data_IF_920734297521
#
_entry.id   IF_920734297521
#
_cell.length_a   1.000
_cell.length_b   1.000
_cell.length_c   1.000
_cell.angle_alpha   90.00
_cell.angle_beta   90.00
_cell.angle_gamma   90.00
#
_symmetry.space_group_name_H-M   'P 1'
#
loop_
_entity.id
_entity.type
_entity.pdbx_description
1 polymer ?
#
# COMPACT_ATOMS: atom_id res chain seq x y z
N UNK A 1 -15.12 11.78 27.81
CA UNK A 1 -15.01 13.59 27.97
C UNK A 1 -15.31 13.61 26.48
N UNK A 2 -16.04 14.49 26.50
CA UNK A 2 -16.89 14.82 25.16
C UNK A 2 -16.11 15.07 23.58
N UNK A 3 -16.44 14.23 22.95
CA UNK A 3 -15.58 14.38 21.64
C UNK A 3 -16.07 15.83 20.80
N UNK A 4 -14.76 16.35 20.34
CA UNK A 4 -15.03 17.70 19.50
C UNK A 4 -16.04 17.68 17.99
N UNK A 5 -16.69 18.59 18.39
CA UNK A 5 -17.42 18.66 17.06
C UNK A 5 -16.20 19.01 15.66
N UNK A 6 -15.30 19.58 15.69
CA UNK A 6 -14.51 19.80 15.43
C UNK A 6 -13.15 19.65 14.98
N UNK A 7 -12.43 19.17 13.89
CA UNK A 7 -10.77 18.75 13.94
C UNK A 7 -9.87 19.71 12.96
N UNK A 8 -8.74 18.79 13.02
CA UNK A 8 -7.48 19.42 11.42
C UNK A 8 -7.34 18.40 10.59
N UNK A 9 -7.82 18.90 9.74
CA UNK A 9 -7.55 17.59 8.24
C UNK A 9 -6.86 18.15 7.30
N UNK A 10 -5.89 17.78 6.38
CA UNK A 10 -5.43 17.99 5.54
C UNK A 10 -6.70 18.10 3.96
N UNK A 11 -6.95 19.00 3.66
CA UNK A 11 -8.41 18.82 2.34
C UNK A 11 -7.61 19.75 1.33
N UNK A 12 -8.47 19.42 -0.01
CA UNK A 12 -8.70 19.83 -0.98
C UNK A 12 -9.86 20.38 -1.90
N UNK A 13 -10.04 21.73 -1.96
CA UNK A 13 -11.19 21.89 -2.35
C UNK A 13 -11.57 22.75 -3.63
N UNK A 14 -10.77 22.11 -4.77
CA UNK A 14 -10.18 21.77 -5.90
C UNK A 14 -9.68 21.12 -6.41
N UNK A 15 -9.85 20.10 -7.77
CA UNK A 15 -8.72 18.97 -8.55
C UNK A 15 -7.56 20.25 -8.63
N UNK A 16 -6.37 19.60 -9.08
CA UNK A 16 -5.30 19.87 -8.84
C UNK A 16 -3.67 19.81 -8.32
N UNK A 17 -2.83 19.90 -8.75
CA UNK A 17 -1.43 19.57 -7.86
C UNK A 17 -1.19 19.94 -6.80
N UNK A 18 -0.86 18.79 -5.88
CA UNK A 18 -1.06 18.72 -4.54
C UNK A 18 -0.06 20.02 -3.70
N UNK A 19 1.05 20.78 -3.82
CA UNK A 19 1.56 22.01 -3.34
C UNK A 19 0.55 23.15 -3.36
N UNK A 20 -0.40 23.18 -4.44
CA UNK A 20 -0.98 24.46 -4.49
C UNK A 20 -2.51 24.34 -4.09
N UNK A 21 -2.72 22.95 -4.07
CA UNK A 21 -4.39 22.72 -3.27
C UNK A 21 -4.55 22.28 -2.19
N UNK A 22 -3.84 21.27 -1.81
CA UNK A 22 -3.78 20.54 -0.29
C UNK A 22 -3.59 21.39 0.58
N UNK A 23 -4.22 21.97 1.59
CA UNK A 23 -4.50 22.70 2.76
C UNK A 23 -5.01 22.03 4.27
N UNK A 24 -4.24 22.81 5.34
CA UNK A 24 -4.80 22.25 6.32
C UNK A 24 -5.83 23.41 6.71
N UNK A 25 -6.98 22.81 7.01
CA UNK A 25 -7.93 22.75 8.22
C UNK A 25 -7.90 22.46 9.27
N UNK A 26 -8.61 23.31 10.14
CA UNK A 26 -8.32 23.66 11.34
C UNK A 26 -10.20 23.37 12.22
N UNK A 27 -10.59 23.52 11.05
CA UNK A 27 -12.03 23.41 11.97
C UNK A 27 -13.56 22.56 11.04
N UNK A 28 -12.49 21.12 10.55
CA UNK A 28 -13.77 19.98 9.91
C UNK A 28 -14.39 19.22 10.38
N UNK A 29 -15.98 19.76 9.95
CA UNK A 29 -16.99 19.11 10.98
C UNK A 29 -16.88 17.81 11.26
N UNK A 30 -17.18 17.33 11.90
CA UNK A 30 -17.22 15.99 12.78
C UNK A 30 -18.84 15.50 11.55
N UNK A 31 -18.60 14.97 11.05
CA UNK A 31 -19.73 14.01 10.51
C UNK A 31 -20.43 12.97 10.96
N UNK A 32 -21.75 12.73 10.72
CA UNK A 32 -22.55 11.63 11.39
C UNK A 32 -22.00 10.54 11.39
N UNK A 33 -21.91 9.43 12.15
CA UNK A 33 -21.36 8.09 11.86
C UNK A 33 -22.44 7.40 11.45
N UNK A 34 -21.79 6.41 10.23
CA UNK A 34 -22.67 5.26 9.80
C UNK A 34 -23.14 4.40 11.00
N UNK A 35 -24.08 3.59 10.80
CA UNK A 35 -24.52 2.36 11.82
C UNK A 35 -23.53 0.82 11.79
N UNK A 36 -22.98 0.55 10.55
CA UNK A 36 -21.16 0.08 10.61
C UNK A 36 -19.99 0.30 10.95
N UNK A 37 -19.81 1.73 10.77
CA UNK A 37 -18.67 2.50 10.95
C UNK A 37 -18.31 2.45 12.21
N UNK A 38 -17.01 2.62 12.57
CA UNK A 38 -16.42 3.09 13.82
C UNK A 38 -15.88 4.32 13.18
N UNK A 39 -15.47 5.41 13.99
CA UNK A 39 -14.63 6.32 14.06
C UNK A 39 -13.00 6.21 14.68
N UNK A 40 -12.29 6.51 13.96
CA UNK A 40 -10.96 6.02 14.73
C UNK A 40 -10.61 7.71 15.18
N UNK A 41 -10.06 7.84 16.02
CA UNK A 41 -8.85 9.41 16.61
C UNK A 41 -7.70 8.78 15.70
N UNK A 42 -7.00 9.03 14.60
CA UNK A 42 -5.87 8.89 14.23
C UNK A 42 -4.66 9.26 14.63
N UNK A 43 -3.75 8.65 15.25
CA UNK A 43 -2.33 8.56 15.72
C UNK A 43 -1.36 8.79 14.91
N UNK A 44 -1.25 8.33 13.55
CA UNK A 44 -0.36 8.21 12.39
C UNK A 44 -1.00 7.98 11.17
N UNK A 45 -0.66 8.42 10.49
CA UNK A 45 -1.20 7.88 8.81
C UNK A 45 -0.22 7.70 7.83
N UNK A 46 -0.05 7.11 6.98
CA UNK A 46 1.26 7.09 6.23
C UNK A 46 0.71 7.65 4.47
N UNK A 47 1.64 8.39 3.90
CA UNK A 47 1.68 9.04 2.51
C UNK A 47 1.89 7.28 1.17
N UNK A 48 0.97 7.90 0.46
CA UNK A 48 1.19 7.04 -0.82
C UNK A 48 1.36 7.75 -2.10
N UNK A 49 1.82 7.62 -3.39
CA UNK A 49 1.59 8.09 -4.75
C UNK A 49 -0.12 8.47 -5.05
N UNK A 50 -0.52 7.66 -4.48
CA UNK A 50 -2.02 6.84 -5.09
C UNK A 50 -2.53 8.55 -4.31
N UNK A 51 -2.61 8.60 -3.24
CA UNK A 51 -2.81 9.99 -2.59
C UNK A 51 -3.38 11.04 -3.12
N UNK A 52 -1.94 11.66 -3.95
CA UNK A 52 -1.93 12.71 -4.91
C UNK A 52 -2.41 12.34 -6.37
N UNK A 53 -2.23 10.91 -7.03
CA UNK A 53 -2.50 10.43 -8.49
C UNK A 53 -4.15 10.95 -8.17
N UNK A 54 -4.59 10.30 -7.15
CA UNK A 54 -6.57 10.28 -7.16
C UNK A 54 -6.91 11.96 -7.21
N UNK A 55 -6.18 12.73 -6.83
CA UNK A 55 -6.57 14.21 -6.60
C UNK A 55 -5.94 15.19 -8.27
N UNK A 56 -4.80 14.63 -8.57
CA UNK A 56 -4.13 15.51 -9.29
C UNK A 56 -4.33 14.56 -10.79
N UNK A 57 -5.30 13.64 -11.26
CA UNK A 57 -4.62 13.10 -12.19
C UNK A 57 -6.18 12.28 -12.33
N UNK A 58 -6.85 11.04 -11.55
CA UNK A 58 -7.60 10.14 -12.14
C UNK A 58 -8.84 10.13 -11.54
N UNK A 59 -8.44 11.16 -10.45
CA UNK A 59 -10.21 11.66 -9.64
C UNK A 59 -11.14 11.55 -10.58
N UNK A 60 -11.26 12.20 -11.52
CA UNK A 60 -12.42 13.26 -12.45
C UNK A 60 -12.92 12.15 -13.25
N UNK A 61 -12.12 10.97 -13.50
CA UNK A 61 -12.59 9.65 -14.29
C UNK A 61 -13.35 8.68 -12.97
N UNK A 62 -12.99 8.74 -12.01
CA UNK A 62 -13.82 7.38 -11.17
C UNK A 62 -14.15 7.89 -10.13
N UNK A 63 -14.56 9.33 -9.83
CA UNK A 63 -15.13 9.96 -8.63
C UNK A 63 -16.85 10.18 -8.93
N UNK A 64 -17.24 10.07 -8.93
CA UNK A 64 -18.50 10.76 -8.52
C UNK A 64 -19.09 12.32 -8.51
N UNK A 65 -18.16 12.55 -7.74
CA UNK A 65 -18.17 14.21 -7.10
C UNK A 65 -16.34 14.94 -7.51
N UNK A 66 -16.78 16.17 -7.28
CA UNK A 66 -15.56 16.94 -7.21
C UNK A 66 -15.37 17.79 -5.75
N UNK A 67 -13.98 18.00 -5.66
CA UNK A 67 -13.90 18.68 -4.22
C UNK A 67 -14.04 20.23 -4.75
N UNK A 68 -15.08 20.43 -3.51
CA UNK A 68 -14.70 22.15 -3.57
C UNK A 68 -15.04 22.54 -2.63
N UNK A 69 -15.19 24.09 -2.27
CA UNK A 69 -15.24 24.98 -1.27
C UNK A 69 -16.95 24.26 0.27
N UNK A 70 -17.91 24.12 -0.41
CA UNK A 70 -19.04 23.56 0.13
C UNK A 70 -18.50 22.04 0.66
N UNK A 71 -18.05 21.32 -0.20
CA UNK A 71 -17.58 19.54 0.32
C UNK A 71 -16.29 19.85 -0.18
N UNK A 72 -15.74 19.72 0.71
CA UNK A 72 -13.89 19.59 0.60
C UNK A 72 -13.35 18.07 0.58
N UNK A 73 -12.34 17.78 -0.16
CA UNK A 73 -11.72 16.35 0.33
C UNK A 73 -11.16 16.18 1.22
N UNK A 74 -10.87 15.25 1.86
CA UNK A 74 -9.50 15.14 2.37
C UNK A 74 -8.77 14.14 1.54
N UNK A 75 -7.90 13.48 1.75
CA UNK A 75 -6.19 13.04 1.35
C UNK A 75 -6.14 11.85 2.32
N UNK A 76 -5.04 10.57 1.70
CA UNK A 76 -4.54 9.55 2.56
C UNK A 76 -5.55 8.44 2.53
N UNK A 77 -4.84 7.11 2.61
CA UNK A 77 -5.90 5.54 2.82
C UNK A 77 -5.39 5.60 3.63
N UNK A 78 -4.36 5.40 4.47
CA UNK A 78 -4.12 4.14 5.53
C UNK A 78 -3.62 5.15 7.23
N UNK A 79 -4.29 4.74 7.83
CA UNK A 79 -4.66 5.12 9.06
C UNK A 79 -3.76 4.29 10.54
N UNK A 80 -3.50 4.25 11.31
CA UNK A 80 -3.10 3.71 12.99
C UNK A 80 -3.90 4.71 14.04
N UNK A 81 -4.78 4.35 14.43
CA UNK A 81 -5.63 4.90 16.07
C UNK A 81 -6.01 4.17 16.84
N UNK A 82 -6.72 5.04 17.51
CA UNK A 82 -7.84 4.23 18.74
C UNK A 82 -9.28 4.56 18.31
N UNK A 83 -10.42 3.67 18.67
CA UNK A 83 -11.67 3.73 18.03
C UNK A 83 -12.28 4.36 19.38
N UNK A 84 -12.70 5.42 19.21
CA UNK A 84 -13.21 6.72 20.08
C UNK A 84 -15.26 6.76 19.80
N UNK A 85 -15.56 5.84 18.68
CA UNK A 85 -17.08 6.18 18.84
C UNK A 85 -17.51 5.02 17.54
N UNK A 86 -18.44 4.34 18.14
CA UNK A 86 -19.01 2.78 17.20
C UNK A 86 -20.49 3.05 16.54
N UNK A 87 -20.65 2.63 15.06
CA UNK A 87 -22.20 2.44 14.66
C UNK A 87 -22.57 1.91 15.53
N UNK A 88 -24.05 1.49 15.74
CA UNK A 88 -25.18 0.95 16.08
C UNK A 88 -25.09 -0.88 15.68
N UNK A 89 -24.49 -1.37 14.71
CA UNK A 89 -24.19 -2.88 13.79
C UNK A 89 -23.11 -3.20 13.91
N UNK A 90 -22.09 -2.10 14.42
CA UNK A 90 -20.61 -2.61 14.91
C UNK A 90 -20.56 -3.70 15.92
N UNK A 91 -20.21 -4.65 15.47
CA UNK A 91 -20.09 -6.50 16.35
C UNK A 91 -18.29 -6.75 16.46
N UNK A 92 -17.51 -6.69 15.76
CA UNK A 92 -16.23 -6.92 16.02
C UNK A 92 -15.48 -6.06 16.77
N UNK A 93 -15.92 -4.80 16.89
CA UNK A 93 -14.75 -3.95 17.72
C UNK A 93 -15.24 -2.54 18.17
N UNK A 94 -14.62 -2.05 19.13
CA UNK A 94 -15.44 -1.67 20.41
C UNK A 94 -14.36 -0.19 20.83
N UNK A 95 -14.68 0.52 21.19
CA UNK A 95 -14.30 2.23 21.97
C UNK A 95 -12.70 1.50 22.55
N UNK A 96 -11.57 1.87 22.52
CA UNK A 96 -10.58 2.14 22.97
C UNK A 96 -9.59 0.86 22.61
N UNK A 97 -10.41 0.16 21.30
CA UNK A 97 -9.83 -0.80 20.49
C UNK A 97 -8.31 -0.17 19.37
N UNK A 98 -7.29 -0.67 19.84
CA UNK A 98 -5.83 0.02 18.91
C UNK A 98 -5.86 -0.55 17.67
N UNK A 99 -6.24 -0.22 16.35
CA UNK A 99 -6.61 -0.32 14.86
C UNK A 99 -5.95 0.48 14.09
N UNK A 100 -5.62 -0.28 13.39
CA UNK A 100 -4.83 0.35 11.61
C UNK A 100 -6.14 -0.04 10.60
N UNK A 101 -5.81 0.78 9.35
CA UNK A 101 -6.98 0.27 8.38
C UNK A 101 -6.13 0.98 7.03
N UNK A 102 -6.62 -0.24 5.96
CA UNK A 102 -7.02 1.12 4.41
C UNK A 102 -8.17 1.08 4.07
N UNK A 103 -8.33 3.03 4.13
CA UNK A 103 -9.20 3.05 3.43
C UNK A 103 -9.93 2.81 2.48
N UNK A 104 -11.32 2.43 1.74
CA UNK A 104 -12.18 2.23 0.27
C UNK A 104 -11.48 3.21 -0.41
N UNK A 105 -11.44 3.59 -1.50
CA UNK A 105 -10.85 4.50 -2.43
C UNK A 105 -12.33 5.95 -2.29
N UNK A 106 -13.44 5.39 -2.00
CA UNK A 106 -14.25 6.23 -2.06
C UNK A 106 -14.76 7.23 -0.11
N UNK A 107 -13.59 6.60 0.43
CA UNK A 107 -13.63 7.47 1.80
C UNK A 107 -12.22 7.64 1.98
N UNK A 108 -11.66 8.57 1.53
CA UNK A 108 -10.03 9.03 1.91
C UNK A 108 -10.33 10.10 2.71
N UNK A 109 -9.54 10.79 3.54
CA UNK A 109 -9.28 11.65 4.66
C UNK A 109 -8.03 10.90 5.26
N UNK A 110 -7.50 10.23 5.58
CA UNK A 110 -6.94 9.66 6.84
C UNK A 110 -6.15 10.33 7.38
N UNK A 111 -5.36 11.42 6.59
CA UNK A 111 -4.42 12.65 6.83
C UNK A 111 -5.58 13.57 7.62
N UNK A 112 -6.21 13.22 9.04
CA UNK A 112 -6.56 14.10 9.74
C UNK A 112 -6.59 13.81 10.85
N UNK A 113 -7.38 14.26 12.13
CA UNK A 113 -6.94 13.77 13.67
C UNK A 113 -8.73 12.51 13.56
N UNK A 114 -9.45 12.56 12.89
CA UNK A 114 -10.52 11.64 12.97
C UNK A 114 -10.72 11.17 11.52
N UNK A 115 -11.43 9.94 11.18
CA UNK A 115 -11.54 9.12 10.61
C UNK A 115 -12.96 8.33 10.63
N UNK A 116 -13.69 7.99 9.56
CA UNK A 116 -14.96 7.28 9.57
C UNK A 116 -14.83 6.26 8.77
N UNK A 117 -14.86 4.86 9.64
CA UNK A 117 -14.80 4.03 8.33
C UNK A 117 -15.24 2.25 8.36
N UNK A 118 -16.05 1.70 7.63
CA UNK A 118 -16.61 0.74 7.95
C UNK A 118 -16.06 -0.47 8.67
N UNK A 119 -16.61 -1.24 9.58
CA UNK A 119 -16.17 -2.02 10.44
C UNK A 119 -15.47 -3.28 9.98
N UNK A 120 -15.73 -3.50 8.45
CA UNK A 120 -15.16 -4.38 7.83
C UNK A 120 -13.46 -4.47 7.10
N UNK A 121 -12.82 -2.75 7.16
CA UNK A 121 -11.74 -2.67 6.88
C UNK A 121 -10.94 -2.16 7.76
N UNK A 122 -11.19 -2.50 9.16
CA UNK A 122 -10.95 -1.89 10.19
C UNK A 122 -10.19 -3.28 10.47
N UNK A 123 -8.63 -3.47 11.20
CA UNK A 123 -8.12 -4.74 12.05
C UNK A 123 -7.57 -4.04 13.55
N UNK A 124 -7.85 -4.83 14.51
CA UNK A 124 -6.51 -4.19 15.77
C UNK A 124 -5.52 -4.56 15.07
N UNK A 125 -4.47 -3.24 15.39
CA UNK A 125 -3.08 -3.10 15.27
C UNK A 125 -2.37 -4.50 15.65
N UNK A 126 -1.33 -4.72 14.98
CA UNK A 126 -0.52 -6.01 15.80
C UNK A 126 -0.17 -5.68 17.28
N UNK A 127 -0.03 -6.11 18.22
CA UNK A 127 0.36 -5.89 19.42
C UNK A 127 2.42 -5.68 18.92
N UNK A 128 2.52 -5.89 18.93
CA UNK A 128 4.01 -5.26 18.80
C UNK A 128 4.94 -4.55 18.12
N UNK A 129 3.48 -3.65 17.12
CA UNK A 129 4.29 -2.35 16.66
C UNK A 129 3.87 -0.89 17.34
N UNK A 130 4.05 0.04 17.54
CA UNK A 130 3.73 1.42 17.56
C UNK A 130 2.71 1.67 16.68
N UNK A 131 2.09 3.36 16.94
CA UNK A 131 1.25 3.58 15.46
C UNK A 131 1.56 3.98 14.32
N UNK A 132 3.05 4.69 14.54
CA UNK A 132 3.65 5.13 13.25
C UNK A 132 4.18 3.72 12.55
N UNK A 133 4.57 2.89 12.92
CA UNK A 133 4.46 1.43 12.09
C UNK A 133 3.47 0.79 12.05
N UNK A 134 2.39 0.73 12.74
CA UNK A 134 1.25 0.24 12.45
C UNK A 134 0.75 1.08 11.23
N UNK A 135 0.34 2.21 10.95
CA UNK A 135 0.14 3.18 10.16
C UNK A 135 0.78 2.88 8.99
N UNK A 136 1.93 2.68 8.68
CA UNK A 136 2.90 1.89 7.02
C UNK A 136 2.50 1.04 6.84
N UNK A 137 2.17 -0.33 7.75
CA UNK A 137 1.18 -1.31 6.83
C UNK A 137 0.03 -1.23 5.82
N UNK A 138 -0.79 -1.04 5.97
CA UNK A 138 -1.99 -1.33 5.59
C UNK A 138 -2.44 -1.69 4.05
N UNK A 139 -2.15 -0.10 3.38
CA UNK A 139 -2.48 -0.36 1.80
C UNK A 139 -1.20 -1.14 1.42
N UNK A 140 0.10 -0.96 1.37
CA UNK A 140 0.79 -1.72 0.17
C UNK A 140 1.48 -3.05 1.14
N UNK A 141 1.03 -3.21 2.38
CA UNK A 141 1.30 -4.98 3.26
C UNK A 141 0.03 -5.27 2.13
N UNK A 142 -1.06 -5.08 2.25
CA UNK A 142 -2.57 -5.42 1.60
C UNK A 142 -2.35 -5.86 0.02
N UNK A 143 -1.65 -4.75 -0.70
CA UNK A 143 -1.32 -5.14 -2.31
C UNK A 143 -0.14 -6.06 -2.16
N UNK A 144 0.90 -6.33 -1.35
CA UNK A 144 1.76 -7.61 -1.31
C UNK A 144 1.00 -8.68 -1.06
N UNK A 145 -0.13 -8.67 -0.16
CA UNK A 145 -0.63 -9.97 0.26
C UNK A 145 -1.42 -9.99 -1.18
N UNK A 146 -2.13 -9.64 -1.40
CA UNK A 146 -3.35 -9.96 -2.37
C UNK A 146 -2.22 -10.34 -3.61
N UNK A 147 -1.65 -9.80 -3.80
CA UNK A 147 -0.72 -9.77 -5.02
C UNK A 147 0.22 -11.23 -5.01
N UNK A 148 0.51 -11.65 -3.83
CA UNK A 148 1.08 -12.91 -3.49
C UNK A 148 -0.03 -14.38 -3.86
N UNK A 149 -0.03 -14.10 -2.74
CA UNK A 149 -1.34 -14.78 -2.09
C UNK A 149 -2.72 -15.27 -2.78
N UNK A 150 -3.29 -14.24 -3.70
CA UNK A 150 -4.73 -14.21 -4.41
C UNK A 150 -4.33 -14.46 -5.71
N UNK A 151 -3.24 -13.15 -6.31
CA UNK A 151 -3.02 -13.24 -7.76
C UNK A 151 -2.01 -14.86 -8.46
N UNK A 152 -1.03 -14.14 -7.79
CA UNK A 152 -0.03 -15.62 -7.97
C UNK A 152 -0.17 -16.18 -7.42
N UNK A 153 -1.29 -16.44 -6.58
CA UNK A 153 -1.14 -18.04 -5.84
C UNK A 153 0.46 -18.80 -5.28
N UNK A 154 1.08 -18.07 -4.93
CA UNK A 154 2.62 -18.48 -4.71
C UNK A 154 2.74 -19.58 -3.78
N UNK A 155 3.09 -20.66 -4.10
CA UNK A 155 3.55 -22.16 -3.21
C UNK A 155 5.20 -22.03 -2.77
N UNK A 156 4.94 -23.05 -1.71
CA UNK A 156 6.19 -23.16 -0.80
C UNK A 156 7.10 -23.43 -1.97
N UNK A 157 8.64 -23.63 -1.96
CA UNK A 157 9.21 -24.19 -3.08
C UNK A 157 9.64 -23.73 -4.86
N UNK A 158 8.36 -23.01 -4.69
CA UNK A 158 7.86 -22.22 -5.98
C UNK A 158 9.26 -21.10 -6.03
N UNK A 159 9.84 -20.52 -7.23
CA UNK A 159 10.42 -19.29 -7.61
C UNK A 159 9.81 -17.86 -8.40
N UNK A 160 9.91 -16.77 -7.24
CA UNK A 160 9.28 -15.79 -7.51
C UNK A 160 10.30 -14.46 -7.87
N UNK A 161 10.34 -13.99 -9.29
CA UNK A 161 10.96 -12.95 -9.80
C UNK A 161 10.08 -11.42 -9.57
N UNK A 162 10.32 -10.90 -8.64
CA UNK A 162 9.84 -9.28 -8.27
C UNK A 162 10.46 -8.29 -8.44
N UNK A 163 9.89 -7.63 -9.72
CA UNK A 163 10.59 -6.10 -9.79
C UNK A 163 10.37 -5.17 -9.18
N UNK A 164 11.42 -4.14 -8.30
CA UNK A 164 11.70 -2.95 -7.81
C UNK A 164 11.32 -3.48 -6.23
N UNK A 165 12.25 -4.23 -6.04
CA UNK A 165 12.30 -5.24 -4.28
C UNK A 165 12.48 -4.28 -3.11
N UNK A 166 13.24 -2.85 -3.76
CA UNK A 166 13.11 -2.08 -2.51
C UNK A 166 11.84 -0.86 -2.23
N UNK A 167 10.88 -1.02 -3.11
CA UNK A 167 9.41 -0.67 -3.21
C UNK A 167 8.86 -1.00 -2.24
N UNK A 168 7.83 0.05 -1.26
CA UNK A 168 7.09 -0.27 -0.08
C UNK A 168 6.59 -1.59 -0.41
N UNK A 169 5.86 -1.73 -1.59
CA UNK A 169 5.07 -3.03 -2.00
C UNK A 169 6.23 -4.27 -2.43
N UNK A 170 7.10 -4.26 -2.88
CA UNK A 170 8.62 -5.03 -3.16
C UNK A 170 8.95 -5.60 -1.59
N UNK A 171 9.33 -4.56 -0.73
CA UNK A 171 9.16 -5.22 0.73
C UNK A 171 8.83 -5.76 1.10
N UNK A 172 7.29 -5.80 1.15
CA UNK A 172 6.19 -6.84 2.00
C UNK A 172 5.96 -8.05 1.02
N UNK A 173 6.23 -7.74 -0.06
CA UNK A 173 6.50 -9.52 -1.24
C UNK A 173 7.24 -10.04 -1.13
N UNK A 174 8.49 -9.34 -0.86
CA UNK A 174 9.86 -9.99 -0.58
C UNK A 174 9.87 -10.91 0.92
N UNK A 175 9.30 -10.50 1.84
CA UNK A 175 9.16 -11.08 2.95
C UNK A 175 7.93 -12.36 3.28
N UNK A 176 6.92 -11.95 2.27
CA UNK A 176 5.84 -12.88 2.01
C UNK A 176 6.16 -14.27 1.31
N UNK A 177 6.92 -13.84 0.46
CA UNK A 177 7.08 -15.45 -0.41
C UNK A 177 8.24 -16.06 0.15
N UNK A 178 9.39 -15.41 1.27
CA UNK A 178 10.06 -15.84 1.97
C UNK A 178 9.36 -16.53 3.04
N UNK A 179 8.40 -16.11 3.45
CA UNK A 179 7.88 -16.67 4.39
C UNK A 179 7.17 -18.25 4.23
N UNK A 180 6.79 -17.83 2.99
CA UNK A 180 5.71 -18.88 2.10
C UNK A 180 6.76 -20.36 1.68
N UNK A 181 8.21 -20.04 2.03
CA UNK A 181 9.36 -20.73 1.59
C UNK A 181 9.43 -20.80 0.37
N UNK A 182 9.20 -19.92 -0.62
CA UNK A 182 9.74 -19.61 -2.00
C UNK A 182 11.11 -19.29 -2.29
N UNK A 183 11.47 -19.55 -2.82
CA UNK A 183 13.19 -19.09 -3.84
C UNK A 183 12.59 -17.35 -4.42
N UNK A 184 13.39 -16.24 -4.09
CA UNK A 184 12.78 -14.93 -4.01
C UNK A 184 14.51 -14.33 -5.21
N UNK A 185 13.73 -13.50 -6.82
CA UNK A 185 14.92 -13.31 -7.27
C UNK A 185 14.26 -11.75 -7.30
N UNK A 186 14.95 -10.72 -7.27
CA UNK A 186 15.21 -9.36 -6.77
C UNK A 186 15.25 -8.73 -7.89
N UNK A 187 14.76 -7.55 -8.31
CA UNK A 187 15.49 -6.26 -8.54
C UNK A 187 15.88 -5.10 -7.50
N UNK A 188 17.14 -4.32 -7.67
CA UNK A 188 17.06 -3.46 -6.65
C UNK A 188 18.62 -2.83 -6.87
N UNK A 189 18.74 -1.32 -7.08
CA UNK A 189 19.97 -1.15 -7.15
C UNK A 189 21.14 -1.29 -6.23
N UNK A 190 22.49 -1.43 -6.46
CA UNK A 190 23.70 -1.76 -5.68
C UNK A 190 23.75 -1.62 -3.80
N UNK A 191 23.21 0.17 -4.24
CA UNK A 191 22.87 0.25 -3.11
C UNK A 191 21.93 -0.26 -2.12
N UNK A 192 21.27 -1.30 -2.25
CA UNK A 192 20.38 -1.66 -1.86
C UNK A 192 20.65 -2.95 -1.55
N UNK A 193 21.17 -3.90 -1.93
CA UNK A 193 21.25 -4.94 -2.09
C UNK A 193 21.05 -6.06 -0.97
N UNK A 194 22.34 -5.50 -0.06
CA UNK A 194 22.21 -6.03 1.54
C UNK A 194 21.33 -5.91 1.73
N UNK A 195 20.11 -5.34 2.20
CA UNK A 195 19.13 -4.45 2.33
C UNK A 195 17.90 -5.61 1.89
N UNK A 196 17.36 -5.38 0.69
CA UNK A 196 17.21 -6.90 0.41
C UNK A 196 17.30 -7.91 0.43
N UNK A 197 18.34 -8.31 0.58
CA UNK A 197 18.46 -9.54 0.91
C UNK A 197 18.21 -9.57 2.66
N UNK A 198 18.27 -9.14 3.43
CA UNK A 198 18.23 -9.56 4.55
C UNK A 198 16.83 -9.20 5.24
N UNK A 199 15.96 -8.95 3.77
CA UNK A 199 14.22 -9.36 4.08
C UNK A 199 13.72 -10.36 3.30
N UNK A 200 15.03 -11.25 3.10
CA UNK A 200 14.40 -12.48 2.24
C UNK A 200 14.98 -12.56 0.58
N UNK A 201 15.33 -11.80 -0.12
CA UNK A 201 15.79 -11.92 -1.25
C UNK A 201 17.45 -12.96 -1.36
N UNK A 202 17.17 -14.07 -2.22
CA UNK A 202 18.03 -15.19 -2.66
C UNK A 202 19.42 -14.10 -3.60
N UNK A 203 18.30 -13.96 -4.48
CA UNK A 203 19.33 -13.26 -5.85
C UNK A 203 18.75 -12.00 -6.04
N UNK A 204 19.84 -10.89 -6.04
CA UNK A 204 19.80 -9.57 -6.32
C UNK A 204 19.88 -9.16 -7.73
N UNK A 205 19.23 -8.76 -8.63
CA UNK A 205 19.80 -8.31 -9.79
C UNK A 205 19.78 -6.84 -9.75
N UNK A 206 21.20 -6.31 -10.14
CA UNK A 206 21.68 -4.47 -10.32
C UNK A 206 20.98 -4.10 -11.84
N UNK A 207 19.45 -3.50 -11.45
CA UNK A 207 19.12 -2.85 -12.38
C UNK A 207 19.58 -2.03 -13.36
N UNK A 208 20.66 -1.26 -12.60
CA UNK A 208 21.51 -0.38 -13.53
C UNK A 208 22.50 -0.57 -13.84
N UNK A 209 23.28 -2.07 -14.06
CA UNK A 209 24.30 -2.61 -14.77
C UNK A 209 23.90 -3.91 -15.84
N UNK A 210 22.05 -4.56 -15.43
CA UNK A 210 22.14 -5.73 -16.74
C UNK A 210 20.64 -5.41 -16.30
N UNK A 211 20.11 -6.07 -17.18
CA UNK A 211 18.73 -6.50 -17.69
C UNK A 211 18.29 -7.80 -16.33
N UNK A 212 16.97 -7.72 -16.01
CA UNK A 212 16.74 -9.08 -15.57
C UNK A 212 16.54 -10.68 -16.48
N UNK A 213 16.34 -9.84 -17.90
CA UNK A 213 15.91 -10.48 -18.93
C UNK A 213 17.09 -11.43 -19.09
N UNK A 214 18.64 -11.04 -18.86
CA UNK A 214 19.65 -11.03 -19.54
C UNK A 214 20.22 -12.49 -18.36
N UNK A 215 19.64 -11.63 -16.73
CA UNK A 215 20.13 -13.19 -15.92
C UNK A 215 19.47 -14.17 -15.35
N UNK A 216 18.31 -14.04 -15.75
CA UNK A 216 17.07 -14.63 -15.33
C UNK A 216 16.83 -15.53 -16.07
N UNK A 217 17.04 -16.99 -15.67
CA UNK A 217 17.14 -18.35 -16.78
C UNK A 217 15.83 -18.49 -17.44
N UNK A 218 15.52 -18.82 -18.98
CA UNK A 218 14.29 -18.75 -20.12
C UNK A 218 13.68 -19.94 -18.57
N UNK A 219 12.30 -19.65 -18.78
CA UNK A 219 11.12 -20.84 -18.17
C UNK A 219 11.75 -21.21 -16.92
N UNK A 220 12.23 -20.31 -15.67
CA UNK A 220 13.00 -21.07 -14.34
C UNK A 220 12.03 -20.20 -13.20
N UNK A 221 10.89 -19.32 -13.64
CA UNK A 221 10.30 -18.48 -12.68
C UNK A 221 8.46 -19.21 -12.26
N UNK A 222 8.18 -19.56 -11.59
CA UNK A 222 7.02 -19.81 -11.70
C UNK A 222 5.73 -18.46 -11.46
N UNK A 223 6.58 -17.63 -10.99
CA UNK A 223 5.65 -16.05 -10.55
C UNK A 223 6.32 -15.18 -10.90
N UNK A 224 5.73 -14.20 -11.65
CA UNK A 224 6.45 -13.13 -11.76
C UNK A 224 5.13 -11.48 -11.36
N UNK A 225 6.19 -10.83 -10.14
CA UNK A 225 5.32 -9.67 -9.54
C UNK A 225 6.24 -8.67 -9.87
N UNK A 226 5.52 -7.40 -10.44
CA UNK A 226 5.79 -6.20 -11.05
C UNK A 226 5.86 -5.22 -10.03
N UNK A 227 6.76 -4.92 -8.85
CA UNK A 227 6.08 -3.83 -8.13
C UNK A 227 7.33 -3.20 -8.35
N UNK A 228 7.85 -2.58 -9.68
CA UNK A 228 8.79 -1.76 -9.93
C UNK A 228 7.98 -0.78 -11.22
N UNK A 229 8.63 -0.62 -12.32
CA UNK A 229 7.97 0.37 -13.06
C UNK A 229 8.56 0.49 -14.66
N UNK A 230 8.22 -0.70 -14.53
CA UNK A 230 8.57 -1.47 -15.87
C UNK A 230 6.98 -1.66 -16.74
N UNK A 231 5.83 -0.94 -16.47
CA UNK A 231 5.06 -1.42 -17.64
C UNK A 231 4.86 -2.08 -18.74
N UNK A 232 6.01 -2.31 -19.25
CA UNK A 232 6.20 -3.60 -20.44
C UNK A 232 6.34 -4.81 -20.33
N UNK A 233 6.60 -5.18 -18.83
CA UNK A 233 7.52 -6.50 -18.48
C UNK A 233 6.71 -7.63 -19.01
N UNK A 234 5.19 -7.52 -19.49
CA UNK A 234 4.67 -8.62 -19.52
C UNK A 234 5.26 -8.67 -21.12
N UNK A 235 5.15 -7.83 -22.27
CA UNK A 235 5.61 -7.87 -23.48
C UNK A 235 6.73 -8.02 -23.81
N UNK A 236 7.85 -7.45 -22.73
CA UNK A 236 9.02 -7.40 -23.14
C UNK A 236 10.45 -8.41 -22.75
N UNK A 237 9.59 -9.37 -21.82
CA UNK A 237 9.90 -10.30 -21.75
C UNK A 237 9.53 -11.52 -20.73
N UNK A 238 8.65 -11.19 -19.99
CA UNK A 238 8.01 -12.19 -19.03
C UNK A 238 7.56 -12.74 -19.35
N UNK A 239 7.43 -13.19 -20.14
CA UNK A 239 6.67 -14.62 -20.76
C UNK A 239 8.32 -15.35 -21.41
N UNK A 240 9.23 -14.87 -21.17
CA UNK A 240 10.70 -15.57 -21.50
C UNK A 240 11.21 -16.37 -20.23
N UNK A 241 10.82 -15.75 -19.46
CA UNK A 241 11.62 -16.49 -17.87
C UNK A 241 10.71 -16.94 -17.26
N UNK A 242 9.15 -16.64 -17.04
CA UNK A 242 8.26 -17.75 -16.98
C UNK A 242 8.46 -18.83 -17.54
N UNK A 243 7.88 -20.22 -16.40
CA UNK A 243 7.53 -21.41 -17.04
C UNK A 243 6.23 -21.57 -18.01
N UNK A 244 6.80 -22.18 -18.94
CA UNK A 244 5.66 -22.69 -19.89
C UNK A 244 4.69 -23.57 -19.23
N UNK A 245 3.34 -22.92 -19.50
CA UNK A 245 2.25 -23.29 -19.67
C UNK A 245 2.10 -22.89 -18.23
N UNK A 246 2.49 -22.86 -17.31
CA UNK A 246 2.42 -22.61 -15.44
C UNK A 246 2.50 -21.33 -14.65
N UNK A 247 3.43 -20.50 -15.42
CA UNK A 247 3.88 -19.44 -15.15
C UNK A 247 3.15 -18.22 -15.21
N UNK A 248 2.80 -17.72 -14.17
CA UNK A 248 2.07 -16.34 -13.69
C UNK A 248 2.54 -15.03 -13.68
N UNK A 249 2.22 -14.10 -14.22
CA UNK A 249 2.72 -12.56 -14.13
C UNK A 249 1.36 -11.71 -13.35
N UNK A 250 1.84 -11.07 -12.38
CA UNK A 250 1.12 -9.89 -11.69
C UNK A 250 1.95 -8.74 -11.76
N UNK A 251 0.99 -8.11 -11.92
CA UNK A 251 1.76 -6.28 -11.79
C UNK A 251 0.96 -5.40 -10.69
N UNK A 252 1.34 -4.61 -10.36
CA UNK A 252 0.57 -3.36 -9.57
C UNK A 252 0.58 -2.02 -10.76
N UNK A 253 1.55 -2.31 -12.00
CA UNK A 253 1.43 -0.58 -12.77
C UNK A 253 0.44 -1.50 -13.61
N UNK A 254 -0.47 -0.14 -14.24
CA UNK A 254 -1.26 -0.03 -15.33
C UNK A 254 -0.96 -0.62 -16.91
N UNK A 255 -2.07 -1.82 -17.27
CA UNK A 255 -1.07 -1.95 -18.42
C UNK A 255 -2.16 -1.46 -19.37
N UNK A 256 -1.62 -0.30 -19.76
CA UNK A 256 -2.37 0.74 -20.47
C UNK A 256 -2.04 0.14 -21.99
N UNK A 257 -0.69 -0.67 -22.43
CA UNK A 257 -0.15 -1.30 -23.65
C UNK A 257 -1.12 -2.04 -24.33
N UNK A 258 -1.38 -2.48 -25.85
CA UNK A 258 -1.72 -3.57 -26.24
C UNK A 258 -1.05 -4.79 -25.92
N UNK A 259 -1.62 -5.31 -25.11
CA UNK A 259 -1.54 -6.84 -24.55
C UNK A 259 -1.02 -7.60 -25.87
N UNK A 260 0.23 -8.58 -26.19
CA UNK A 260 1.06 -9.30 -26.78
C UNK A 260 0.07 -10.81 -26.18
N UNK A 261 -0.30 -11.05 -27.13
CA UNK A 261 -0.68 -12.89 -26.46
C UNK A 261 0.39 -14.03 -26.32
N UNK A 262 0.05 -14.55 -25.37
CA UNK A 262 1.25 -15.84 -24.48
C UNK A 262 1.47 -16.71 -25.76
N UNK A 263 2.86 -17.07 -26.02
CA UNK A 263 4.00 -17.16 -26.50
C UNK A 263 4.17 -18.64 -25.84
N UNK A 264 3.73 -19.09 -24.85
CA UNK A 264 4.65 -20.11 -24.02
C UNK A 264 3.49 -20.66 -23.39
N UNK A 265 2.49 -20.31 -23.16
CA UNK A 265 1.21 -20.50 -22.65
C UNK A 265 1.39 -20.26 -21.22
N UNK A 266 2.70 -19.42 -20.92
CA UNK A 266 2.25 -18.85 -19.68
C UNK A 266 0.85 -17.49 -19.61
N UNK A 267 0.52 -17.73 -17.91
CA UNK A 267 -0.64 -16.83 -17.68
C UNK A 267 -0.52 -14.90 -17.43
N UNK A 268 -1.26 -14.00 -18.04
CA UNK A 268 -1.29 -12.90 -17.69
C UNK A 268 -2.42 -12.76 -16.47
N UNK A 269 -1.98 -13.04 -15.08
CA UNK A 269 -3.27 -12.66 -14.46
C UNK A 269 -3.59 -11.25 -14.31
N UNK A 270 -2.48 -10.73 -14.58
CA UNK A 270 -2.90 -8.88 -14.62
C UNK A 270 -2.67 -8.24 -13.51
N UNK A 271 -3.31 -6.51 -13.53
CA UNK A 271 -3.40 -5.80 -12.32
C UNK A 271 -3.44 -6.74 -11.27
N UNK A 272 -3.13 -5.81 -10.17
CA UNK A 272 -3.71 -6.11 -8.85
C UNK A 272 -4.32 -5.03 -8.87
N UNK A 273 -6.08 -5.12 -8.67
CA UNK A 273 -7.33 -4.49 -8.04
C UNK A 273 -7.13 -4.35 -6.37
N UNK A 274 -6.44 -3.96 -6.21
CA UNK A 274 -6.65 -3.79 -4.04
C UNK A 274 -7.75 -3.24 -3.89
N UNK A 275 -8.47 -4.06 -2.79
CA UNK A 275 -9.61 -3.60 -1.85
C UNK A 275 -8.82 -3.89 -0.58
N UNK A 276 -9.53 -2.87 0.34
CA UNK A 276 -9.44 -3.02 1.73
C UNK A 276 -10.00 -4.19 2.29
N UNK A 277 -9.61 -4.76 3.26
CA UNK A 277 -10.02 -5.93 3.87
C UNK A 277 -9.59 -6.09 5.48
N UNK A 278 -10.31 -6.11 6.24
CA UNK A 278 -10.12 -6.53 7.62
C UNK A 278 -9.57 -7.97 7.84
N UNK A 279 -9.85 -8.94 6.96
CA UNK A 279 -9.30 -10.02 7.10
C UNK A 279 -8.40 -10.07 6.56
N UNK A 280 -7.54 -9.79 5.80
CA UNK A 280 -6.52 -9.78 5.22
C UNK A 280 -5.70 -8.86 6.33
N UNK A 281 -5.59 -7.98 6.77
CA UNK A 281 -4.64 -7.04 7.73
C UNK A 281 -4.66 -8.22 8.74
N UNK A 282 -5.84 -8.85 9.65
CA UNK A 282 -5.51 -9.70 10.62
C UNK A 282 -4.52 -11.18 9.95
N UNK A 283 -4.59 -11.29 9.17
CA UNK A 283 -3.62 -12.32 8.56
C UNK A 283 -2.17 -11.86 8.24
N UNK A 284 -1.99 -10.38 8.23
CA UNK A 284 -0.86 -9.81 7.73
C UNK A 284 -0.38 -9.58 9.17
N UNK A 285 -1.07 -8.76 10.24
CA UNK A 285 -0.90 -9.03 11.73
C UNK A 285 0.06 -10.05 12.24
N UNK A 286 -0.50 -11.58 11.95
CA UNK A 286 -0.20 -12.44 12.25
C UNK A 286 1.80 -13.24 11.90
N UNK A 287 2.13 -12.58 10.70
CA UNK A 287 2.91 -12.60 10.09
C UNK A 287 3.76 -11.22 10.79
N UNK A 288 3.04 -10.34 11.22
CA UNK A 288 4.12 -9.07 11.83
C UNK A 288 4.61 -9.45 13.39
N UNK A 289 3.52 -9.92 14.16
CA UNK A 289 3.78 -10.45 15.08
C UNK A 289 4.43 -11.74 15.66
N UNK A 290 4.79 -12.78 14.49
CA UNK A 290 5.53 -13.62 14.14
C UNK A 290 7.00 -13.31 13.78
N UNK A 291 7.34 -11.90 13.42
CA UNK A 291 8.43 -11.78 12.74
C UNK A 291 8.92 -12.09 11.79
N UNK A 292 8.06 -12.27 10.98
CA UNK A 292 8.49 -12.84 9.52
C UNK A 292 8.01 -11.84 9.03
N UNK A 293 7.52 -11.08 9.07
CA UNK A 293 6.80 -9.67 8.22
C UNK A 293 7.55 -8.16 9.01
N UNK A 294 8.55 -7.70 8.53
CA UNK A 294 8.63 -6.00 9.35
C UNK A 294 7.71 -4.98 8.29
N UNK A 295 7.23 -3.74 8.99
CA UNK A 295 7.56 -2.34 8.05
C UNK A 295 8.47 -1.91 8.35
N UNK A 296 8.79 -0.98 7.35
CA UNK A 296 9.97 -0.15 6.99
C UNK A 296 9.78 1.19 7.07
N UNK A 297 10.02 1.57 8.17
CA UNK A 297 9.77 3.26 7.71
C UNK A 297 11.30 4.35 7.43
N UNK A 298 11.37 4.84 6.61
CA UNK A 298 12.14 6.03 6.20
C UNK A 298 12.01 7.31 7.11
N UNK A 299 11.27 7.66 6.99
CA UNK A 299 11.13 9.21 8.06
C UNK A 299 9.47 9.28 8.81
N UNK A 300 9.16 9.77 10.01
CA UNK A 300 7.55 10.38 10.18
C UNK A 300 8.20 11.43 10.63
N UNK A 301 7.31 12.31 10.45
CA UNK A 301 7.01 13.96 9.61
C UNK A 301 5.95 14.14 10.86
N UNK A 302 5.83 15.63 11.64
CA UNK A 302 4.68 15.94 12.24
C UNK A 302 3.67 16.42 11.25
N UNK A 303 1.98 16.69 11.81
CA UNK A 303 1.40 16.60 11.11
C UNK A 303 1.62 17.88 10.40
N UNK A 304 1.75 19.30 10.66
CA UNK A 304 2.38 20.49 10.03
C UNK A 304 3.41 20.13 9.02
N UNK A 305 3.88 19.09 9.06
CA UNK A 305 4.64 18.52 7.50
C UNK A 305 4.30 17.63 6.74
N UNK A 306 3.12 17.52 6.58
CA UNK A 306 2.65 16.34 5.88
C UNK A 306 3.14 16.49 4.02
N UNK A 307 3.13 18.23 3.76
CA UNK A 307 3.75 18.36 1.93
C UNK A 307 5.24 18.11 2.11
N UNK A 308 6.45 18.31 3.58
CA UNK A 308 7.60 18.00 3.30
C UNK A 308 7.39 16.00 2.69
N UNK A 309 6.57 15.44 3.65
CA UNK A 309 6.73 14.17 3.17
C UNK A 309 6.11 13.49 2.04
N UNK A 310 5.57 14.14 1.17
CA UNK A 310 4.64 13.95 -0.33
C UNK A 310 6.10 14.46 -1.08
N UNK A 311 6.23 16.04 -0.64
CA UNK A 311 8.02 16.51 -1.90
C UNK A 311 8.41 15.10 -1.37
N UNK A 312 9.39 14.52 -0.28
CA UNK A 312 10.27 13.55 -0.35
C UNK A 312 9.43 12.44 -0.89
N UNK A 313 8.07 11.78 -1.19
CA UNK A 313 7.53 10.82 -1.75
C UNK A 313 7.79 10.85 -3.23
N UNK A 314 7.71 12.11 -3.73
CA UNK A 314 7.59 12.49 -5.53
C UNK A 314 8.80 12.25 -5.51
N UNK A 315 10.22 12.30 -4.73
CA UNK A 315 11.42 11.69 -5.21
C UNK A 315 11.61 10.78 -5.60
N UNK A 316 11.02 9.66 -5.25
CA UNK A 316 10.90 8.30 -4.88
C UNK A 316 12.38 7.70 -4.74
N UNK A 317 13.04 8.11 -3.83
CA UNK A 317 14.48 7.97 -3.17
C UNK A 317 14.44 7.37 -1.29
N UNK A 318 12.66 7.79 -0.90
CA UNK A 318 12.68 7.13 0.25
C UNK A 318 13.18 5.41 0.55
N UNK A 319 13.57 4.66 1.30
CA UNK A 319 14.09 3.55 1.74
C UNK A 319 12.98 3.39 2.76
N UNK A 320 11.49 2.84 1.95
CA UNK A 320 10.43 2.60 3.16
C UNK A 320 9.38 3.36 3.19
N UNK A 321 8.78 3.26 4.24
CA UNK A 321 7.02 4.36 3.81
C UNK A 321 7.92 5.81 5.04
N UNK A 322 6.65 6.91 4.17
CA UNK A 322 6.94 7.61 4.96
C UNK A 322 5.77 8.31 5.83
N UNK A 323 5.56 8.73 7.23
CA UNK A 323 4.43 8.47 7.90
C UNK A 323 4.30 10.06 8.41
N UNK A 324 3.20 10.40 8.51
CA UNK A 324 2.93 11.50 9.09
C UNK A 324 2.29 11.17 10.37
N UNK A 325 2.45 11.48 11.26
CA UNK A 325 2.08 11.85 13.31
C UNK A 325 1.19 12.65 12.89
N UNK A 326 0.02 12.02 13.55
CA UNK A 326 -1.44 13.26 13.43
C UNK A 326 -1.50 13.84 14.44
N UNK A 327 -1.77 12.71 16.20
CA UNK A 327 -1.91 12.88 17.54
C UNK A 327 -0.95 12.70 18.18
N UNK A 328 -0.35 13.42 19.46
CA UNK A 328 0.19 12.71 20.58
C UNK A 328 -0.90 11.94 21.31
#
# INVERSE_FOLDING_TARGET
MAFPQTFRAYQYENYGLLDNELKIQNNVPQKELGADQVRIKVHSASVNPIDYMLLEAVGQLFLSKAPSTAEPFGIGFDAAGEIVEVGEDVKRLKVGDAVYTMTPFSAFGTLGEYCAVDEQFVAIKPSNLNFDEASSVPLVALTAYQGIFDHARLQKGETVLILGGSSSVGMYAIQFARAIGARVITTASAKKDEFVKALGAHQVIDYQKEKWLDVVEPHSVDAFYNCGMENAAWNEGAQVVLKKNTGRFVTILPMTQPIKETKFGAQLIGEVHIHPSADNLVSIAKYIEAKEVKPVIDTVYPFEKALDAYAKLKTRHALGKLVVKVQQ
#
